data_IF_144786895342
#
_entry.id   IF_144786895342
#
_cell.length_a   1.000
_cell.length_b   1.000
_cell.length_c   1.000
_cell.angle_alpha   90.00
_cell.angle_beta   90.00
_cell.angle_gamma   90.00
#
_symmetry.space_group_name_H-M   'P 1'
#
loop_
_entity.id
_entity.type
_entity.pdbx_description
1 polymer ?
#
# COMPACT_ATOMS: atom_id res chain seq x y z
N UNK A 1 -24.46 -12.54 -4.20
CA UNK A 1 -24.11 -12.10 -5.62
C UNK A 1 -24.26 -10.43 -5.28
N UNK A 2 -23.31 -9.82 -4.60
CA UNK A 2 -23.35 -8.60 -4.26
C UNK A 2 -22.43 -7.72 -3.80
N UNK A 3 -21.50 -7.64 -5.00
CA UNK A 3 -19.94 -7.18 -4.65
C UNK A 3 -20.04 -6.30 -5.15
N UNK A 4 -20.76 -5.69 -6.26
CA UNK A 4 -19.85 -4.58 -7.46
C UNK A 4 -21.17 -3.31 -7.80
N UNK A 5 -22.26 -3.56 -6.73
CA UNK A 5 -22.90 -2.60 -6.96
C UNK A 5 -22.79 -0.84 -6.47
N UNK A 6 -21.57 -0.88 -5.73
CA UNK A 6 -21.42 0.31 -5.11
C UNK A 6 -20.13 1.08 -5.20
N UNK A 7 -19.39 0.16 -6.04
CA UNK A 7 -17.61 0.79 -7.24
C UNK A 7 -18.54 1.57 -8.42
N UNK A 8 -19.48 1.40 -8.94
CA UNK A 8 -20.08 1.97 -9.97
C UNK A 8 -21.00 3.07 -9.55
N UNK A 9 -21.08 3.32 -8.19
CA UNK A 9 -21.99 4.61 -7.75
C UNK A 9 -21.50 5.73 -6.82
N UNK A 10 -19.91 5.20 -7.16
CA UNK A 10 -18.67 6.21 -6.54
C UNK A 10 -17.60 6.97 -7.44
N UNK A 11 -18.01 7.89 -8.18
CA UNK A 11 -16.79 8.24 -9.15
C UNK A 11 -15.87 8.32 -9.12
N UNK A 12 -15.31 8.75 -7.37
CA UNK A 12 -14.08 9.12 -7.10
C UNK A 12 -13.33 7.29 -6.71
N UNK A 13 -14.02 6.39 -6.45
CA UNK A 13 -12.98 5.22 -6.49
C UNK A 13 -12.86 4.66 -8.19
N UNK A 14 -14.03 4.87 -8.80
CA UNK A 14 -14.10 4.65 -9.93
C UNK A 14 -12.72 5.54 -10.65
N UNK A 15 -12.29 6.65 -10.65
CA UNK A 15 -11.18 7.57 -10.83
C UNK A 15 -10.14 7.20 -10.33
N UNK A 16 -10.26 6.76 -9.34
CA UNK A 16 -9.14 6.21 -8.18
C UNK A 16 -7.84 4.85 -8.77
N UNK A 17 -8.98 4.27 -8.96
CA UNK A 17 -8.49 2.82 -9.61
C UNK A 17 -8.16 3.29 -11.11
N UNK A 18 -8.99 4.19 -12.02
CA UNK A 18 -8.38 4.19 -13.03
C UNK A 18 -6.95 4.91 -13.69
N UNK A 19 -7.11 5.93 -12.83
CA UNK A 19 -6.10 6.94 -12.90
C UNK A 19 -5.69 7.69 -11.18
N UNK A 20 -4.44 6.65 -10.94
CA UNK A 20 -4.29 6.88 -9.28
C UNK A 20 -3.34 7.95 -9.24
N UNK A 21 -2.61 8.49 -10.42
CA UNK A 21 -1.83 9.66 -10.48
C UNK A 21 -2.49 10.62 -9.86
N UNK A 22 -3.68 11.20 -10.29
CA UNK A 22 -4.57 12.82 -9.84
C UNK A 22 -4.69 12.72 -8.05
N UNK A 23 -4.50 11.23 -7.42
CA UNK A 23 -5.08 11.76 -6.07
C UNK A 23 -3.63 11.43 -4.80
N UNK A 24 -3.73 12.10 -3.82
CA UNK A 24 -2.76 12.05 -2.88
C UNK A 24 -3.08 10.47 -2.16
N UNK A 25 -2.17 10.08 -1.18
CA UNK A 25 -1.93 8.62 -0.83
C UNK A 25 -3.23 8.90 0.38
N UNK A 26 -3.29 9.76 1.29
CA UNK A 26 -4.27 9.88 2.11
C UNK A 26 -5.25 10.09 1.98
N UNK A 27 -5.76 10.77 1.05
CA UNK A 27 -7.22 10.54 -0.09
C UNK A 27 -7.49 9.35 -0.46
N UNK A 28 -6.59 8.19 -1.19
CA UNK A 28 -6.78 6.85 -1.82
C UNK A 28 -7.26 6.11 -0.71
N UNK A 29 -6.45 5.97 0.34
CA UNK A 29 -6.43 5.59 1.49
C UNK A 29 -8.03 5.78 2.41
N UNK A 30 -8.54 6.76 2.31
CA UNK A 30 -9.77 7.22 2.93
C UNK A 30 -10.75 6.76 2.21
N UNK A 31 -10.49 6.88 1.07
CA UNK A 31 -11.85 6.22 -0.12
C UNK A 31 -11.99 4.74 0.08
N UNK A 32 -11.13 4.06 0.28
CA UNK A 32 -10.81 2.54 0.41
C UNK A 32 -11.19 2.26 1.36
N UNK A 33 -10.74 2.84 2.54
CA UNK A 33 -11.68 3.05 3.99
C UNK A 33 -13.10 3.02 3.84
N UNK A 34 -13.75 3.76 3.33
CA UNK A 34 -14.97 4.28 2.91
C UNK A 34 -16.09 3.16 2.14
N UNK A 35 -15.24 2.97 1.25
CA UNK A 35 -15.96 1.33 0.84
C UNK A 35 -16.19 0.69 1.66
N UNK A 36 -14.56 0.06 2.24
CA UNK A 36 -14.76 -1.01 3.54
C UNK A 36 -14.75 -0.97 4.91
N UNK A 37 -16.25 -0.17 5.64
CA UNK A 37 -16.14 0.59 6.55
C UNK A 37 -16.25 -0.77 7.69
N UNK A 38 -16.64 -2.42 7.37
CA UNK A 38 -16.14 -3.51 8.21
C UNK A 38 -14.60 -4.00 8.44
N UNK A 39 -13.88 -3.57 7.41
CA UNK A 39 -12.58 -4.49 7.76
C UNK A 39 -11.35 -3.35 8.60
N UNK A 40 -10.33 -3.85 8.66
CA UNK A 40 -9.54 -3.13 9.87
C UNK A 40 -8.50 -2.06 9.14
N UNK A 41 -8.51 -0.81 9.61
CA UNK A 41 -7.49 0.39 9.49
C UNK A 41 -6.33 0.04 8.97
N UNK A 42 -5.71 0.22 7.86
CA UNK A 42 -4.48 -0.16 7.27
C UNK A 42 -3.51 1.07 8.83
N UNK A 43 -2.34 0.09 9.22
CA UNK A 43 -1.29 0.88 10.41
C UNK A 43 -2.58 0.98 11.75
N UNK A 44 -3.48 -0.44 12.21
CA UNK A 44 -4.21 0.26 13.42
C UNK A 44 -3.98 -0.89 13.97
N UNK A 45 -4.58 -1.18 15.16
CA UNK A 45 -4.23 -2.59 16.02
C UNK A 45 -5.12 -4.02 15.70
N UNK A 46 -5.68 -3.91 14.22
CA UNK A 46 -6.40 -5.16 13.59
C UNK A 46 -5.34 -6.05 12.88
N UNK A 47 -6.26 -7.30 12.88
CA UNK A 47 -5.31 -8.36 12.71
C UNK A 47 -4.89 -8.20 10.56
N UNK A 48 -3.54 -7.91 10.42
CA UNK A 48 -2.86 -7.44 9.23
C UNK A 48 -3.08 -7.92 8.40
N UNK A 49 -4.20 -9.55 8.72
CA UNK A 49 -4.09 -10.21 7.39
C UNK A 49 -5.76 -10.03 6.86
N UNK A 50 -7.05 -9.26 7.97
CA UNK A 50 -7.49 -9.27 7.63
C UNK A 50 -7.96 -7.51 6.48
N UNK A 51 -6.97 -6.64 6.60
CA UNK A 51 -6.64 -5.51 5.91
C UNK A 51 -7.40 -5.38 4.42
N UNK A 52 -8.21 -4.85 4.10
CA UNK A 52 -8.37 -4.56 2.97
C UNK A 52 -7.10 -3.97 1.83
N UNK A 53 -6.35 -3.14 2.19
CA UNK A 53 -5.55 -2.33 1.40
C UNK A 53 -4.03 -2.75 1.90
N UNK A 54 -3.37 -3.18 1.11
CA UNK A 54 -1.74 -2.87 0.88
C UNK A 54 -1.19 -2.26 0.00
N UNK A 55 -0.36 -1.62 0.55
CA UNK A 55 0.75 -0.26 0.68
C UNK A 55 2.48 -0.87 0.24
N UNK A 56 1.99 -0.64 -1.80
CA UNK A 56 3.82 -0.98 -1.78
C UNK A 56 4.69 0.12 -2.13
N UNK A 57 5.61 0.25 -2.00
CA UNK A 57 6.61 1.13 -2.81
C UNK A 57 7.10 0.86 -3.73
N UNK A 58 6.80 1.38 -4.56
CA UNK A 58 7.60 0.88 -6.22
C UNK A 58 9.03 1.27 -6.04
N UNK A 59 9.90 0.89 -7.08
CA UNK A 59 11.44 0.95 -6.92
C UNK A 59 11.44 1.45 -7.81
N UNK A 60 11.71 3.02 -7.77
CA UNK A 60 11.94 3.96 -8.83
C UNK A 60 12.53 5.02 -7.97
N UNK A 61 13.79 4.86 -8.62
CA UNK A 61 14.75 6.34 -8.87
C UNK A 61 14.23 7.64 -9.50
N UNK A 62 13.31 7.92 -9.94
CA UNK A 62 12.46 8.63 -10.36
C UNK A 62 11.49 9.96 -9.23
N UNK A 63 12.26 10.96 -9.38
CA UNK A 63 11.24 12.14 -8.67
C UNK A 63 9.66 12.13 -8.92
N UNK A 64 8.81 11.34 -8.60
CA UNK A 64 7.19 11.35 -9.01
C UNK A 64 6.60 12.83 -8.49
N UNK A 65 5.78 12.92 -9.18
CA UNK A 65 5.15 14.20 -9.69
C UNK A 65 3.88 13.84 -8.29
N UNK A 66 3.39 12.66 -8.15
CA UNK A 66 2.41 12.16 -7.87
C UNK A 66 2.40 11.27 -7.00
N UNK A 67 1.68 10.87 -5.52
CA UNK A 67 1.95 9.91 -4.58
C UNK A 67 1.95 8.33 -4.48
N UNK A 68 0.57 8.86 -5.26
CA UNK A 68 0.31 7.02 -6.09
C UNK A 68 0.36 7.30 -7.64
N UNK A 69 1.46 5.77 -7.61
CA UNK A 69 1.24 5.76 -8.96
C UNK A 69 0.08 4.69 -9.99
N UNK A 70 -0.36 3.89 -8.83
CA UNK A 70 -1.51 3.10 -9.38
C UNK A 70 -2.18 2.38 -8.11
N UNK A 71 -3.28 1.91 -8.62
CA UNK A 71 -4.06 1.12 -7.21
C UNK A 71 -4.35 0.02 -8.58
N UNK A 72 -3.94 -1.34 -7.26
CA UNK A 72 -4.45 -2.51 -8.05
C UNK A 72 -5.88 -3.10 -7.64
N UNK A 73 -6.90 -3.54 -7.88
CA UNK A 73 -7.69 -4.52 -7.53
C UNK A 73 -7.46 -6.10 -7.33
N UNK A 74 -7.17 -6.51 -6.28
CA UNK A 74 -7.08 -8.13 -6.36
C UNK A 74 -8.47 -8.98 -5.56
N UNK A 75 -8.82 -10.01 -6.38
CA UNK A 75 -9.39 -10.70 -5.65
C UNK A 75 -9.01 -11.92 -5.32
N UNK A 76 -9.49 -12.29 -3.92
CA UNK A 76 -9.24 -13.38 -3.31
C UNK A 76 -9.63 -14.27 -3.39
N UNK A 77 -9.71 -15.44 -2.89
CA UNK A 77 -10.16 -16.72 -3.34
C UNK A 77 -11.43 -16.75 -2.39
N UNK A 78 -11.96 -15.89 -1.54
CA UNK A 78 -13.06 -16.45 -0.40
C UNK A 78 -13.56 -15.03 -1.60
N UNK A 79 -13.56 -15.03 -2.49
CA UNK A 79 -14.27 -13.96 -3.44
C UNK A 79 -14.43 -12.30 -2.65
N UNK A 80 -13.53 -11.97 -2.06
CA UNK A 80 -13.21 -10.97 -1.88
C UNK A 80 -12.46 -10.12 -2.09
N UNK A 81 -12.41 -9.07 -2.45
CA UNK A 81 -11.70 -7.75 -3.34
C UNK A 81 -10.37 -7.16 -1.78
N UNK A 82 -9.12 -6.98 -2.45
CA UNK A 82 -8.53 -6.52 -1.69
C UNK A 82 -7.61 -5.39 -2.57
N UNK A 83 -7.29 -4.19 -2.38
CA UNK A 83 -6.47 -3.25 -2.94
C UNK A 83 -4.99 -3.05 -2.34
N UNK A 84 -4.33 -2.95 -3.95
CA UNK A 84 -2.71 -2.73 -4.07
C UNK A 84 -2.55 -1.24 -4.27
N UNK A 85 -1.73 -0.69 -3.32
CA UNK A 85 -1.78 0.55 -3.53
C UNK A 85 0.10 1.02 -3.98
N UNK A 86 0.49 1.37 -4.93
CA UNK A 86 1.84 1.39 -5.54
C UNK A 86 2.10 2.57 -5.39
N UNK A 87 3.28 3.15 -4.60
CA UNK A 87 3.11 4.09 -3.85
C UNK A 87 4.63 4.94 -4.24
N UNK A 88 4.79 5.75 -4.58
CA UNK A 88 5.73 6.75 -5.52
C UNK A 88 6.73 6.82 -4.12
N UNK A 89 6.61 7.13 -3.34
CA UNK A 89 7.14 8.01 -2.05
C UNK A 89 7.12 6.79 -1.06
N UNK A 90 8.01 5.95 -0.75
CA UNK A 90 8.54 4.98 0.67
C UNK A 90 9.50 4.81 0.22
N UNK A 91 10.57 4.51 -0.76
CA UNK A 91 11.71 4.11 -0.93
C UNK A 91 12.30 3.70 -0.05
N UNK A 92 12.27 2.21 0.33
CA UNK A 92 13.66 1.71 1.24
C UNK A 92 14.94 2.23 1.51
N UNK A 93 14.87 3.19 0.51
CA UNK A 93 16.23 3.73 0.14
C UNK A 93 15.66 5.01 -0.62
N UNK A 94 15.94 6.08 -0.18
CA UNK A 94 16.06 7.53 -0.41
C UNK A 94 15.88 8.45 0.94
N UNK A 95 16.87 9.53 0.28
CA UNK A 95 17.80 10.50 1.69
C UNK A 95 16.63 11.27 2.24
N UNK A 96 15.41 10.96 2.45
CA UNK A 96 14.07 11.99 2.76
C UNK A 96 13.23 11.26 3.88
N UNK A 97 14.01 9.86 4.59
CA UNK A 97 12.74 9.45 5.66
C UNK A 97 14.03 9.54 6.95
N UNK A 98 13.65 10.81 7.71
CA UNK A 98 13.63 10.36 9.14
C UNK A 98 13.27 9.08 9.49
N UNK A 99 14.24 8.22 9.53
CA UNK A 99 14.20 7.04 10.22
C UNK A 99 13.65 6.90 11.20
N UNK A 100 12.68 6.48 12.05
CA UNK A 100 12.21 6.96 13.62
C UNK A 100 13.35 5.80 14.03
N UNK A 101 14.54 6.25 15.22
CA UNK A 101 15.60 5.97 15.11
C UNK A 101 15.73 4.35 15.61
N UNK A 102 14.88 3.47 16.13
CA UNK A 102 14.61 2.69 16.86
C UNK A 102 14.81 1.36 16.16
N UNK A 103 14.97 1.04 14.57
CA UNK A 103 14.88 -0.31 13.86
C UNK A 103 15.86 -0.43 12.88
N UNK A 104 17.45 0.28 13.32
CA UNK A 104 18.68 0.16 12.62
C UNK A 104 18.95 -1.22 12.60
N UNK A 105 18.98 -1.96 13.75
CA UNK A 105 20.14 -2.43 14.96
C UNK A 105 19.77 -3.69 14.47
N UNK A 106 18.34 -4.54 14.34
CA UNK A 106 18.38 -5.98 13.81
C UNK A 106 18.80 -5.85 12.20
N UNK A 107 18.11 -5.00 11.65
CA UNK A 107 18.19 -5.30 9.94
C UNK A 107 19.58 -5.73 9.30
N UNK A 108 20.54 -4.60 10.14
CA UNK A 108 21.99 -4.94 9.85
C UNK A 108 22.52 -6.43 10.24
N UNK A 109 22.12 -6.95 11.22
CA UNK A 109 22.71 -8.41 11.97
C UNK A 109 22.08 -9.44 10.67
N UNK A 110 21.50 -9.52 9.92
CA UNK A 110 20.82 -10.52 8.99
C UNK A 110 21.31 -10.74 7.77
N UNK A 111 22.12 -9.24 6.73
CA UNK A 111 22.79 -9.23 6.29
C UNK A 111 24.25 -9.83 5.90
N UNK A 112 24.69 -10.04 7.74
CA UNK A 112 25.90 -10.28 8.07
C UNK A 112 26.24 -11.83 7.92
N UNK A 113 24.89 -12.59 8.44
CA UNK A 113 25.25 -13.90 8.41
C UNK A 113 25.05 -14.84 6.79
N UNK A 114 24.45 -14.10 5.94
CA UNK A 114 23.97 -14.80 4.72
C UNK A 114 25.40 -14.32 3.41
N UNK A 115 26.55 -13.10 4.07
CA UNK A 115 27.76 -13.48 3.53
C UNK A 115 28.78 -14.46 3.78
N UNK A 116 28.40 -14.74 5.09
CA UNK A 116 29.56 -15.74 5.47
C UNK A 116 29.75 -17.55 5.37
N UNK A 117 28.08 -17.79 4.76
CA UNK A 117 27.87 -19.11 4.04
C UNK A 117 28.11 -19.12 2.58
N UNK A 118 28.50 -18.42 2.03
CA UNK A 118 29.65 -18.22 1.01
C UNK A 118 30.95 -17.88 1.23
N UNK A 119 31.51 -19.13 1.80
CA UNK A 119 32.96 -19.11 1.46
C UNK A 119 33.40 -20.87 0.59
#
# INVERSE_FOLDING_TARGET
>A
MAGTDWQTRNPLITDLIKDGRHHSFFEAVRLLHGLHRDAPKVGYQGPAERERIRIRPLLSMSFPSADVDHVDTIEMPDGSERYRLNVTFMGLYGSSTPLPSFYTEDLIRMEDDESLLRG
#
